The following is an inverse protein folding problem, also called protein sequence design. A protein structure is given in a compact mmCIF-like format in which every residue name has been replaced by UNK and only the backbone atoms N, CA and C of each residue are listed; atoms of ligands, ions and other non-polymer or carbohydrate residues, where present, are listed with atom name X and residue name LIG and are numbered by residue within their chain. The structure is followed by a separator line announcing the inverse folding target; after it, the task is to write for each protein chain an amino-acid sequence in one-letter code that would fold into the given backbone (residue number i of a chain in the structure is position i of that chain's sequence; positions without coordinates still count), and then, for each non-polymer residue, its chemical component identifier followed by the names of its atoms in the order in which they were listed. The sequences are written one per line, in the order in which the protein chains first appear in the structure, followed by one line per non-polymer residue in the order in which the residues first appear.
data_IF_120394484757
#
_entry.id   IF_120394484757
#
_cell.length_a   1.000
_cell.length_b   1.000
_cell.length_c   1.000
_cell.angle_alpha   90.00
_cell.angle_beta   90.00
_cell.angle_gamma   90.00
#
_symmetry.space_group_name_H-M   'P 1'
#
loop_
_entity.id
_entity.type
_entity.pdbx_description
1 polymer ?
#
# COMPACT_ATOMS: atom_id res chain seq x y z
N UNK A 1 18.98 -10.60 -6.06
CA UNK A 1 18.06 -10.93 -4.78
C UNK A 1 16.87 -9.63 -4.30
N UNK A 2 15.83 -9.14 -4.67
CA UNK A 2 14.52 -8.35 -4.37
C UNK A 2 15.36 -7.34 -3.47
N UNK A 3 15.56 -6.41 -3.38
CA UNK A 3 16.13 -5.33 -2.18
C UNK A 3 14.78 -5.07 -1.25
N UNK A 4 15.27 -5.19 -0.19
CA UNK A 4 14.00 -4.72 0.72
C UNK A 4 13.37 -3.79 1.01
N UNK A 5 12.22 -3.43 1.51
CA UNK A 5 11.60 -2.17 1.55
C UNK A 5 12.25 -0.97 2.18
N UNK A 6 13.61 -1.53 3.09
CA UNK A 6 13.69 -1.21 4.14
C UNK A 6 14.17 0.69 3.87
N UNK A 7 14.80 1.42 3.24
CA UNK A 7 15.05 2.77 3.01
C UNK A 7 13.69 2.92 2.37
N UNK A 8 13.34 3.00 1.10
CA UNK A 8 12.05 3.46 0.25
C UNK A 8 11.12 3.78 0.50
N UNK A 9 10.44 2.61 1.38
CA UNK A 9 9.15 2.66 2.09
C UNK A 9 9.04 3.97 3.03
N UNK A 10 9.47 4.50 3.24
CA UNK A 10 9.73 5.99 3.85
C UNK A 10 8.92 6.92 3.06
N UNK A 11 9.06 6.66 1.85
CA UNK A 11 8.23 7.48 0.85
C UNK A 11 7.24 7.08 0.72
N UNK A 12 6.72 6.06 0.13
CA UNK A 12 5.56 4.98 0.34
C UNK A 12 4.39 5.61 1.50
N UNK A 13 4.92 5.53 2.80
CA UNK A 13 4.20 6.16 3.95
C UNK A 13 4.15 7.08 3.88
N UNK A 14 5.23 8.15 3.34
CA UNK A 14 4.55 9.30 3.18
C UNK A 14 3.54 10.04 1.97
N UNK A 15 3.51 9.08 1.26
CA UNK A 15 2.36 9.29 0.00
C UNK A 15 1.03 8.86 0.84
N UNK A 16 1.10 7.77 1.07
CA UNK A 16 -0.26 7.23 1.72
C UNK A 16 -1.70 8.13 2.31
N UNK A 17 -1.69 8.93 2.92
CA UNK A 17 -2.75 10.08 2.85
C UNK A 17 -3.48 10.59 1.78
N UNK A 18 -2.40 11.37 0.94
CA UNK A 18 -2.98 11.37 -0.43
C UNK A 18 -3.19 10.35 -1.24
N UNK A 19 -2.95 9.52 -1.41
CA UNK A 19 -3.35 8.05 -1.93
C UNK A 19 -4.56 7.77 -1.49
N UNK A 20 -4.92 7.99 -0.01
CA UNK A 20 -6.25 7.24 0.22
C UNK A 20 -7.24 8.64 0.00
N UNK A 21 -6.86 9.84 -0.32
CA UNK A 21 -7.55 10.78 -0.86
C UNK A 21 -7.94 10.76 -1.95
N UNK A 22 -7.02 10.05 -2.73
CA UNK A 22 -7.12 10.17 -4.63
C UNK A 22 -7.91 8.67 -4.59
N UNK A 23 -8.13 7.67 -3.92
CA UNK A 23 -9.20 6.56 -4.04
C UNK A 23 -10.68 6.28 -3.23
N UNK A 24 -10.72 7.56 -2.51
CA UNK A 24 -11.76 8.18 -1.79
C UNK A 24 -13.06 8.07 -2.62
N UNK A 25 -13.70 7.27 -2.43
CA UNK A 25 -15.28 7.07 -3.19
C UNK A 25 -15.25 6.70 -4.86
N UNK A 26 -14.10 6.26 -4.84
CA UNK A 26 -14.28 5.60 -6.31
C UNK A 26 -14.41 4.37 -6.48
N UNK A 27 -15.15 3.65 -7.57
CA UNK A 27 -14.99 2.52 -8.47
C UNK A 27 -13.92 1.50 -7.90
N UNK A 28 -13.76 0.25 -7.87
CA UNK A 28 -12.79 -0.36 -8.14
C UNK A 28 -12.11 -0.09 -9.20
N UNK A 29 -12.11 -0.48 -10.46
CA UNK A 29 -12.20 0.12 -11.58
C UNK A 29 -11.07 1.19 -11.78
N UNK A 30 -11.93 2.56 -11.06
CA UNK A 30 -11.33 3.72 -10.83
C UNK A 30 -10.34 3.81 -10.15
N UNK A 31 -10.52 3.01 -8.98
CA UNK A 31 -9.23 3.10 -7.73
C UNK A 31 -7.79 2.54 -8.95
N UNK A 32 -7.91 1.44 -9.06
CA UNK A 32 -6.84 0.81 -9.50
C UNK A 32 -5.85 1.26 -11.07
N UNK A 33 -7.12 2.56 -11.67
CA UNK A 33 -6.40 3.04 -12.40
C UNK A 33 -5.68 4.20 -11.98
N UNK A 34 -6.25 4.70 -10.80
CA UNK A 34 -5.68 5.87 -9.65
C UNK A 34 -4.74 5.27 -9.17
N UNK A 35 -4.61 3.99 -8.45
CA UNK A 35 -3.13 3.92 -8.35
C UNK A 35 -2.27 3.47 -8.87
N UNK A 36 -2.52 3.02 -10.33
CA UNK A 36 -1.49 2.85 -11.21
C UNK A 36 -0.83 4.32 -11.95
N UNK A 37 -2.07 5.58 -11.55
CA UNK A 37 -1.27 6.71 -12.00
C UNK A 37 -0.81 7.31 -11.32
N UNK A 38 -0.94 7.08 -9.81
CA UNK A 38 -0.57 7.55 -8.70
C UNK A 38 1.06 6.76 -8.72
N UNK A 39 1.15 5.87 -8.91
CA UNK A 39 2.48 5.13 -8.56
C UNK A 39 3.15 5.32 -10.01
N UNK A 40 3.24 5.85 -10.97
CA UNK A 40 3.61 5.86 -11.94
C UNK A 40 4.12 7.45 -11.69
N UNK A 41 3.17 8.37 -11.37
CA UNK A 41 3.73 10.11 -10.92
C UNK A 41 4.61 9.86 -9.50
N UNK A 42 4.64 9.20 -8.85
CA UNK A 42 5.34 8.72 -7.22
C UNK A 42 6.86 8.20 -8.06
N UNK A 43 7.06 7.23 -8.83
CA UNK A 43 7.96 6.99 -9.40
C UNK A 43 8.97 7.50 -10.03
N UNK A 44 8.13 8.90 -10.67
CA UNK A 44 8.80 9.75 -11.98
C UNK A 44 9.51 10.82 -10.95
N UNK A 45 8.45 11.21 -9.75
CA UNK A 45 8.98 11.99 -8.96
C UNK A 45 9.92 12.24 -8.23
N UNK A 46 10.37 10.53 -7.63
CA UNK A 46 11.14 10.12 -6.34
C UNK A 46 12.08 9.61 -6.90
N UNK A 47 13.22 9.84 -7.30
CA UNK A 47 14.64 9.38 -7.55
C UNK A 47 15.35 8.11 -6.87
N UNK A 48 14.81 8.21 -5.54
CA UNK A 48 14.57 7.18 -4.61
C UNK A 48 14.02 5.91 -5.30
N UNK A 49 13.14 6.09 -5.59
CA UNK A 49 12.21 4.86 -5.91
C UNK A 49 12.41 4.59 -7.26
N UNK A 50 13.02 5.08 -8.45
CA UNK A 50 13.28 4.92 -9.75
C UNK A 50 14.19 3.52 -9.79
N UNK A 51 14.61 2.88 -9.26
CA UNK A 51 15.28 1.35 -8.77
C UNK A 51 14.56 0.56 -8.92
N UNK A 52 13.09 0.97 -8.40
CA UNK A 52 11.72 -0.09 -8.40
C UNK A 52 10.95 -0.09 -9.53
N UNK A 53 10.70 -1.72 -9.52
CA UNK A 53 9.08 -1.53 -10.84
C UNK A 53 8.28 -0.64 -10.59
N UNK A 54 8.09 -0.09 -11.40
CA UNK A 54 6.71 0.87 -11.17
C UNK A 54 5.49 -0.53 -10.86
N UNK A 55 5.36 -2.08 -11.13
CA UNK A 55 4.55 -2.54 -10.96
C UNK A 55 4.81 -3.17 -8.95
N UNK A 56 6.06 -2.93 -8.76
CA UNK A 56 6.26 -3.00 -7.28
C UNK A 56 5.60 -2.33 -6.27
N UNK A 57 5.49 -1.09 -6.55
CA UNK A 57 4.89 0.60 -6.20
C UNK A 57 3.79 0.31 -6.49
N UNK A 58 2.72 0.07 -7.37
CA UNK A 58 1.30 -0.63 -7.88
C UNK A 58 0.83 -1.26 -6.65
N UNK A 59 1.65 -2.35 -6.40
CA UNK A 59 1.45 -3.48 -5.62
C UNK A 59 1.52 -3.03 -4.04
N UNK A 60 2.61 -2.47 -3.66
CA UNK A 60 2.92 -2.11 -2.17
C UNK A 60 2.35 -0.92 -1.29
N UNK A 61 1.36 0.04 -2.23
CA UNK A 61 0.79 0.76 -1.92
C UNK A 61 -0.58 1.06 -0.94
N UNK A 62 -1.29 -0.35 -1.72
CA UNK A 62 -2.74 -1.13 -1.20
C UNK A 62 -2.49 -1.77 0.02
N UNK A 63 -1.14 -2.49 -0.28
CA UNK A 63 -0.90 -3.50 0.84
C UNK A 63 -0.04 -2.59 2.28
N UNK A 64 0.68 -1.31 1.98
CA UNK A 64 1.11 -0.62 2.96
C UNK A 64 -0.46 -0.19 3.37
N UNK A 65 -1.33 0.51 2.75
CA UNK A 65 -2.40 0.89 3.18
C UNK A 65 -3.17 0.00 4.31
N UNK A 66 -3.48 -1.14 4.00
CA UNK A 66 -4.14 -2.51 4.70
C UNK A 66 -3.66 -2.92 5.92
N UNK A 67 -2.42 -2.64 5.52
CA UNK A 67 -1.22 -2.88 6.65
C UNK A 67 -1.46 -1.69 8.45
N UNK A 68 -1.18 -0.39 7.52
CA UNK A 68 -1.31 0.68 8.01
C UNK A 68 -2.88 0.91 8.72
N UNK A 69 -3.44 0.39 8.28
CA UNK A 69 -5.18 0.88 8.79
C UNK A 69 -5.49 -0.26 9.11
N UNK A 70 -4.50 -1.70 9.83
CA UNK A 70 -4.97 -3.10 10.56
C UNK A 70 -5.98 -3.17 9.91
N UNK A 71 -6.26 -3.44 9.05
CA UNK A 71 -7.16 -4.24 8.00
C UNK A 71 -7.59 -5.97 8.80
N UNK A 72 -6.59 -6.32 8.54
CA UNK A 72 -6.55 -8.11 9.00
C UNK A 72 -5.82 -8.41 9.80
N UNK A 73 -5.54 -9.64 10.88
CA UNK A 73 -4.83 -9.78 11.42
C UNK A 73 -3.64 -10.05 11.99
N UNK A 74 -2.88 -9.20 12.98
CA UNK A 74 -1.32 -8.88 12.52
C UNK A 74 -0.58 -10.20 12.49
N UNK A 75 -1.21 -11.62 12.70
CA UNK A 75 0.23 -12.64 12.37
C UNK A 75 0.01 -12.87 11.09
N UNK A 76 -0.93 -12.22 10.26
CA UNK A 76 -1.07 -12.86 8.59
C UNK A 76 -0.17 -11.61 8.01
N UNK A 77 0.68 -11.16 9.16
CA UNK A 77 2.15 -9.86 8.07
C UNK A 77 3.14 -10.70 8.85
N UNK A 78 3.87 -10.31 8.26
CA UNK A 78 5.69 -10.76 8.14
C UNK A 78 6.14 -9.99 9.28
N UNK A 79 6.87 -10.50 10.43
CA UNK A 79 7.63 -10.20 11.30
C UNK A 79 7.89 -8.35 11.38
N UNK A 80 8.88 -8.03 10.46
CA UNK A 80 9.03 -6.74 9.84
C UNK A 80 8.11 -5.79 9.70
N UNK A 81 7.04 -6.37 9.62
CA UNK A 81 5.84 -5.63 8.69
C UNK A 81 4.99 -5.15 9.83
N UNK A 82 4.90 -6.05 11.36
CA UNK A 82 4.45 -5.66 12.51
C UNK A 82 4.18 -4.25 13.09
N UNK A 83 5.52 -3.58 12.54
CA UNK A 83 5.60 -2.41 13.22
C UNK A 83 4.76 -1.60 13.28
N UNK A 84 4.29 -1.59 11.75
CA UNK A 84 3.26 -0.48 11.16
C UNK A 84 2.07 -1.33 11.51
N UNK A 85 1.44 -2.21 11.79
CA UNK A 85 0.21 -2.61 12.02
C UNK A 85 -0.58 -1.68 12.18
N UNK A 86 -1.39 -1.07 11.90
CA UNK A 86 -2.59 -0.18 12.81
C UNK A 86 -1.97 1.03 13.52
N UNK A 87 -0.72 1.17 12.87
CA UNK A 87 0.09 2.39 13.07
C UNK A 87 -0.34 4.03 12.82
N UNK A 88 -1.01 4.24 11.33
CA UNK A 88 -1.74 4.79 10.80
C UNK A 88 -2.96 4.54 10.61
N UNK A 89 -4.55 4.70 11.04
CA UNK A 89 -5.63 4.37 11.12
C UNK A 89 -6.24 5.47 10.08
N UNK A 90 -6.97 4.64 9.40
CA UNK A 90 -7.77 5.41 8.12
C UNK A 90 -9.12 6.48 9.13
N UNK A 91 -9.33 7.43 8.23
CA UNK A 91 -10.32 8.57 9.21
C UNK A 91 -11.72 8.44 9.68
N UNK A 92 -12.72 7.09 9.58
CA UNK A 92 -13.18 6.23 10.07
C UNK A 92 -12.83 4.92 10.85
N UNK A 93 -11.98 4.42 11.20
CA UNK A 93 -11.40 3.84 11.59
C UNK A 93 -11.40 2.15 10.42
N UNK A 94 -11.65 2.59 9.28
CA UNK A 94 -12.49 1.94 8.26
C UNK A 94 -10.81 0.40 7.82
N UNK A 95 -11.72 -0.25 8.41
CA UNK A 95 -11.04 -1.73 7.96
C UNK A 95 -11.54 -2.65 7.01
N UNK A 96 -12.49 -1.75 6.07
CA UNK A 96 -12.28 -2.60 4.54
C UNK A 96 -10.84 -3.04 3.91
N UNK A 97 -10.73 -3.84 3.34
CA UNK A 97 -9.93 -4.26 2.29
C UNK A 97 -9.64 -2.90 1.45
N UNK A 98 -8.48 -2.54 0.89
CA UNK A 98 -8.34 -1.71 -0.15
C UNK A 98 -7.78 -2.81 -1.19
N UNK A 99 -8.87 -3.03 -1.83
CA UNK A 99 -9.62 -3.86 -3.42
C UNK A 99 -8.18 -3.65 -4.55
N UNK A 100 -7.83 -2.67 -4.16
CA UNK A 100 -6.33 -2.33 -5.01
C UNK A 100 -5.17 -3.64 -4.82
N UNK A 101 -5.37 -3.90 -4.10
CA UNK A 101 -4.01 -4.63 -3.51
C UNK A 101 -4.58 -6.52 -4.41
N UNK A 102 -3.51 -6.78 -5.54
CA UNK A 102 -3.39 -7.64 -6.15
C UNK A 102 -2.37 -8.85 -5.93
N UNK A 103 -0.77 -8.69 -5.24
CA UNK A 103 -0.61 -9.58 -5.29
C UNK A 103 0.51 -10.18 -3.77
N UNK A 104 0.61 -8.91 -2.87
CA UNK A 104 0.99 -9.39 -1.76
C UNK A 104 -0.14 -10.20 -0.91
N UNK A 105 -0.47 -11.00 -1.42
CA UNK A 105 -1.36 -12.30 -0.35
C UNK A 105 -1.20 -11.59 1.14
N UNK A 106 -2.25 -10.98 1.51
CA UNK A 106 -2.81 -11.77 2.67
C UNK A 106 -2.94 -13.14 3.20
N UNK A 107 -1.64 -13.48 3.63
CA UNK A 107 -1.06 -14.71 3.95
C UNK A 107 -2.11 -15.51 5.31
N UNK A 108 -3.68 -14.91 5.26
CA UNK A 108 -5.02 -15.85 5.21
C UNK A 108 -5.36 -15.43 3.91
N UNK A 109 -5.90 -17.20 3.73
CA UNK A 109 -6.85 -16.99 2.36
C UNK A 109 -7.96 -16.24 2.32
N UNK A 110 -8.24 -15.05 1.33
CA UNK A 110 -9.73 -15.08 1.23
C UNK A 110 -10.48 -16.30 1.18
N UNK A 111 -11.18 -16.46 1.84
CA UNK A 111 -12.15 -17.64 1.62
C UNK A 111 -13.43 -16.49 0.77
#
# INVERSE_FOLDING_TARGET
MPKHWKEDQVYLLKAIPAYRTSIAGKSLEEAKQITKAFAEDLHRNNLDLQHRSLQSIIERLPYLDNLLAGVFEPKNYAKKDQLLYHSKPRKNDDRKPNLCNTRHSYNGAIR
#
